data_IF_270370077265
#
_entry.id   IF_270370077265
#
_cell.length_a   1.000
_cell.length_b   1.000
_cell.length_c   1.000
_cell.angle_alpha   90.00
_cell.angle_beta   90.00
_cell.angle_gamma   90.00
#
_symmetry.space_group_name_H-M   'P 1'
#
loop_
_entity.id
_entity.type
_entity.pdbx_description
1 polymer ?
#
# COMPACT_ATOMS: atom_id res chain seq x y z
N UNK A 1 -21.21 -16.69 50.88
CA UNK A 1 -21.89 -15.79 49.98
C UNK A 1 -20.58 -14.51 50.17
N UNK A 2 -19.90 -14.06 49.03
CA UNK A 2 -18.96 -13.05 49.28
C UNK A 2 -19.80 -11.73 48.87
N UNK A 3 -19.68 -11.17 49.97
CA UNK A 3 -20.19 -9.37 49.89
C UNK A 3 -19.79 -8.53 48.29
N UNK A 4 -20.43 -8.01 48.20
CA UNK A 4 -20.61 -7.74 46.66
C UNK A 4 -20.14 -6.35 46.89
N UNK A 5 -18.47 -6.37 46.13
CA UNK A 5 -17.67 -5.23 46.68
C UNK A 5 -18.03 -3.93 45.74
N UNK A 6 -18.71 -2.98 47.37
CA UNK A 6 -18.94 -1.75 47.35
C UNK A 6 -17.72 -0.88 46.30
N UNK A 7 -18.02 0.55 45.40
CA UNK A 7 -17.23 1.37 44.83
C UNK A 7 -17.00 2.18 46.27
N UNK A 8 -15.87 2.14 46.49
CA UNK A 8 -15.42 2.78 47.80
C UNK A 8 -14.57 3.96 46.99
N UNK A 9 -14.63 4.43 46.01
CA UNK A 9 -12.74 5.08 45.42
C UNK A 9 -11.51 4.89 45.49
N UNK A 10 -11.36 3.73 46.51
CA UNK A 10 -9.83 3.22 46.77
C UNK A 10 -9.10 2.18 45.77
N UNK A 11 -9.90 2.06 44.81
CA UNK A 11 -8.87 1.32 43.66
C UNK A 11 -9.07 2.78 42.27
N UNK A 12 -7.98 2.93 41.55
CA UNK A 12 -7.20 3.73 40.79
C UNK A 12 -8.39 3.45 39.37
N UNK A 13 -7.95 2.60 38.94
CA UNK A 13 -8.94 1.88 37.45
C UNK A 13 -10.14 2.12 37.69
N UNK A 14 -10.67 1.76 38.91
CA UNK A 14 -12.56 1.95 38.88
C UNK A 14 -12.81 3.91 38.98
N UNK A 15 -12.45 4.41 39.67
CA UNK A 15 -12.37 5.77 39.29
C UNK A 15 -12.07 6.19 38.40
N UNK A 16 -10.88 5.74 37.41
CA UNK A 16 -10.71 6.41 36.51
C UNK A 16 -11.61 6.14 34.86
N UNK A 17 -12.21 5.04 35.28
CA UNK A 17 -13.22 4.21 34.07
C UNK A 17 -14.62 5.21 34.79
N UNK A 18 -14.65 5.67 35.74
CA UNK A 18 -16.10 6.47 36.05
C UNK A 18 -15.93 8.01 35.89
N UNK A 19 -14.93 8.84 35.68
CA UNK A 19 -14.34 9.70 35.40
C UNK A 19 -14.80 10.40 34.49
N UNK A 20 -14.35 9.52 33.63
CA UNK A 20 -14.37 8.42 31.77
C UNK A 20 -15.88 8.88 31.31
N UNK A 21 -16.69 8.27 32.32
CA UNK A 21 -17.55 8.51 31.90
C UNK A 21 -18.63 9.29 31.95
N UNK A 22 -18.49 9.83 33.18
CA UNK A 22 -19.20 11.13 33.86
C UNK A 22 -18.89 12.34 32.84
N UNK A 23 -17.65 12.72 32.09
CA UNK A 23 -17.42 13.29 31.43
C UNK A 23 -18.45 13.97 30.34
N UNK A 24 -18.25 12.86 29.63
CA UNK A 24 -19.13 12.76 27.89
C UNK A 24 -20.37 12.12 28.27
N UNK A 25 -21.35 12.05 29.71
CA UNK A 25 -22.83 11.54 29.53
C UNK A 25 -23.53 11.67 30.66
N UNK A 26 -23.34 13.06 30.91
CA UNK A 26 -23.69 14.21 32.10
C UNK A 26 -25.48 14.21 31.77
N UNK A 27 -26.10 13.58 30.69
CA UNK A 27 -27.47 13.89 30.56
C UNK A 27 -28.28 12.22 30.87
N UNK A 28 -27.22 11.63 30.69
CA UNK A 28 -27.33 9.99 31.03
C UNK A 28 -27.44 9.28 32.24
N UNK A 29 -26.17 10.12 33.19
CA UNK A 29 -25.79 9.70 34.57
C UNK A 29 -26.87 10.64 35.27
N UNK A 30 -27.66 11.46 34.88
CA UNK A 30 -28.76 12.12 35.38
C UNK A 30 -29.99 11.22 35.42
N UNK A 31 -29.96 10.65 34.48
CA UNK A 31 -31.36 9.37 34.49
C UNK A 31 -31.02 8.37 35.72
N UNK A 32 -29.86 8.31 35.80
CA UNK A 32 -29.22 7.05 37.04
C UNK A 32 -29.31 7.93 38.59
N UNK A 33 -29.38 9.17 38.66
CA UNK A 33 -29.49 9.80 39.91
C UNK A 33 -30.77 9.87 40.17
N UNK A 34 -31.61 9.79 39.15
CA UNK A 34 -33.55 9.70 39.33
C UNK A 34 -33.98 8.40 39.68
N UNK A 35 -33.00 7.49 39.29
CA UNK A 35 -33.95 6.32 39.91
C UNK A 35 -32.64 5.84 41.38
N UNK A 36 -32.94 5.26 42.15
CA UNK A 36 -32.43 5.12 44.06
C UNK A 36 -31.08 4.19 43.15
N UNK A 37 -30.23 4.50 43.33
CA UNK A 37 -28.78 4.36 43.07
C UNK A 37 -28.03 3.12 43.57
N UNK A 38 -28.94 2.83 44.44
CA UNK A 38 -28.39 1.69 45.45
C UNK A 38 -28.28 0.33 44.78
N UNK A 39 -29.03 -0.13 44.00
CA UNK A 39 -28.74 -1.17 43.53
C UNK A 39 -27.90 -1.54 42.39
N UNK A 40 -27.24 -0.30 42.00
CA UNK A 40 -26.10 -0.10 40.76
C UNK A 40 -24.82 0.37 41.46
N UNK A 41 -25.31 0.93 42.86
CA UNK A 41 -24.12 1.35 43.40
C UNK A 41 -23.40 0.04 44.50
N UNK A 42 -24.34 -1.15 45.15
CA UNK A 42 -24.06 -1.84 45.48
C UNK A 42 -23.08 -3.45 44.91
N UNK A 43 -23.13 -2.98 43.88
CA UNK A 43 -22.38 -4.27 42.71
C UNK A 43 -21.27 -3.28 41.77
N UNK A 44 -20.07 -3.27 41.99
CA UNK A 44 -19.70 -2.92 40.50
C UNK A 44 -19.61 -3.56 38.88
N UNK A 45 -19.81 -4.58 39.67
CA UNK A 45 -19.91 -5.80 38.43
C UNK A 45 -21.37 -5.56 37.58
N UNK A 46 -22.59 -4.86 37.99
CA UNK A 46 -23.38 -4.59 37.96
C UNK A 46 -23.44 -3.66 36.82
N UNK A 47 -22.63 -2.21 37.96
CA UNK A 47 -22.59 -0.97 37.35
C UNK A 47 -21.52 -0.77 35.88
N UNK A 48 -20.63 -2.03 35.87
CA UNK A 48 -20.01 -1.83 34.70
C UNK A 48 -20.64 -2.90 33.76
N UNK A 49 -21.64 -4.06 33.75
CA UNK A 49 -22.31 -4.65 32.78
C UNK A 49 -23.44 -3.54 31.55
N UNK A 50 -24.26 -2.41 32.90
CA UNK A 50 -24.98 -1.59 32.58
C UNK A 50 -24.28 -0.56 31.64
N UNK A 51 -22.69 -0.04 32.19
CA UNK A 51 -22.51 0.80 31.84
C UNK A 51 -21.44 0.26 30.13
N UNK A 52 -21.09 -0.64 30.29
CA UNK A 52 -20.89 -1.36 28.68
C UNK A 52 -22.13 -1.67 27.88
N UNK A 53 -23.29 -1.96 28.35
CA UNK A 53 -24.42 -1.87 27.81
C UNK A 53 -25.21 -0.57 27.53
N UNK A 54 -24.83 0.44 27.98
CA UNK A 54 -25.51 2.14 27.89
C UNK A 54 -24.42 2.68 26.97
N UNK A 55 -23.45 1.95 26.86
CA UNK A 55 -21.62 2.84 26.63
C UNK A 55 -21.22 2.30 25.30
N UNK A 56 -21.41 0.64 25.10
CA UNK A 56 -20.51 -0.05 24.54
C UNK A 56 -20.94 -0.29 23.20
N UNK A 57 -20.36 -0.31 22.45
CA UNK A 57 -20.85 -0.98 21.33
C UNK A 57 -20.93 -2.31 20.82
N UNK A 58 -22.08 -2.82 21.21
CA UNK A 58 -22.84 -4.41 21.23
C UNK A 58 -22.00 -4.96 20.40
N UNK A 59 -21.68 -4.45 18.71
CA UNK A 59 -20.99 -5.25 18.13
C UNK A 59 -19.05 -4.40 18.18
N UNK A 60 -18.70 -4.37 18.68
CA UNK A 60 -17.27 -4.07 19.07
C UNK A 60 -16.29 -5.21 18.47
N UNK A 61 -16.54 -6.41 19.21
CA UNK A 61 -16.20 -7.46 19.19
C UNK A 61 -15.93 -8.08 17.54
N UNK A 62 -17.43 -7.80 16.99
CA UNK A 62 -17.56 -8.41 16.07
C UNK A 62 -17.05 -7.49 14.24
N UNK A 63 -17.17 -6.13 15.21
CA UNK A 63 -16.58 -5.39 13.96
C UNK A 63 -14.69 -5.36 14.37
N UNK A 64 -14.20 -5.63 15.32
CA UNK A 64 -12.70 -5.79 15.35
C UNK A 64 -12.41 -7.52 15.05
N UNK A 65 -13.45 -7.79 14.72
CA UNK A 65 -13.24 -9.19 14.28
C UNK A 65 -12.92 -9.42 13.03
N UNK A 66 -13.96 -8.34 12.23
CA UNK A 66 -13.91 -8.57 10.51
C UNK A 66 -12.76 -7.41 9.82
N UNK A 67 -12.61 -6.40 10.94
CA UNK A 67 -11.34 -6.00 10.93
C UNK A 67 -9.80 -6.35 10.90
N UNK A 68 -9.98 -7.52 11.70
CA UNK A 68 -8.83 -8.20 11.97
C UNK A 68 -8.82 -9.47 10.77
N UNK A 69 -9.85 -9.57 10.10
CA UNK A 69 -9.64 -10.37 8.94
C UNK A 69 -9.69 -10.18 7.80
N UNK A 70 -9.77 -9.01 7.47
CA UNK A 70 -9.36 -7.97 6.25
C UNK A 70 -8.20 -6.85 6.52
N UNK A 71 -7.34 -6.99 7.69
CA UNK A 71 -6.50 -6.49 8.17
C UNK A 71 -5.39 -7.41 7.01
N UNK A 72 -4.42 -6.33 6.21
CA UNK A 72 -4.04 -6.24 4.96
C UNK A 72 -2.17 -5.40 4.97
N UNK A 73 -1.54 -5.79 5.07
CA UNK A 73 0.14 -5.05 4.85
C UNK A 73 -0.23 -4.80 3.21
N UNK A 74 -0.07 -3.42 2.95
CA UNK A 74 -0.04 -3.30 1.30
C UNK A 74 1.75 -3.52 1.34
N UNK A 75 2.35 -3.63 -0.28
CA UNK A 75 2.82 -5.03 -0.79
C UNK A 75 4.58 -3.70 -0.32
N UNK A 76 4.34 -2.54 -0.17
CA UNK A 76 5.71 -1.75 -0.16
C UNK A 76 5.32 -1.47 1.58
N UNK A 77 4.52 -1.51 1.93
CA UNK A 77 4.07 -1.33 3.60
C UNK A 77 5.40 -1.91 4.58
N UNK A 78 5.75 -1.42 5.72
CA UNK A 78 6.50 -1.89 6.75
C UNK A 78 5.63 -2.63 7.88
N UNK A 79 6.22 -4.00 8.25
CA UNK A 79 5.63 -4.63 9.37
C UNK A 79 5.66 -3.70 10.79
N UNK A 80 6.02 -3.08 11.10
CA UNK A 80 5.96 -2.30 12.05
C UNK A 80 4.99 -1.80 12.27
N UNK A 81 4.32 -1.21 11.18
CA UNK A 81 2.94 -0.43 11.19
C UNK A 81 1.71 -1.53 11.03
N UNK A 82 1.77 -2.55 10.78
CA UNK A 82 0.80 -3.78 10.16
C UNK A 82 0.83 -4.38 11.90
N UNK A 83 1.63 -4.95 12.68
CA UNK A 83 1.96 -4.87 14.02
C UNK A 83 1.03 -4.21 14.66
N UNK A 84 1.16 -3.03 14.91
CA UNK A 84 0.33 -2.26 15.56
C UNK A 84 -1.04 -2.07 15.30
N UNK A 85 -1.30 -2.05 14.45
CA UNK A 85 -2.76 -2.34 13.79
C UNK A 85 -3.61 -3.65 14.33
N UNK A 86 -2.61 -5.11 14.26
CA UNK A 86 -2.85 -6.15 14.46
C UNK A 86 -3.04 -5.87 16.14
N UNK A 87 -2.13 -5.31 16.97
CA UNK A 87 -2.46 -5.82 18.31
C UNK A 87 -3.32 -4.82 18.91
N UNK A 88 -3.51 -3.55 18.50
CA UNK A 88 -4.87 -2.90 18.32
C UNK A 88 -6.06 -3.23 18.54
N UNK A 89 -6.56 -4.26 17.29
CA UNK A 89 -7.60 -4.79 16.70
C UNK A 89 -7.93 -6.43 18.35
N UNK A 90 -6.53 -7.20 18.65
CA UNK A 90 -6.00 -8.06 19.07
C UNK A 90 -6.83 -7.83 20.56
N UNK A 91 -6.37 -6.46 20.86
CA UNK A 91 -6.45 -5.96 22.83
C UNK A 91 -8.31 -5.99 22.65
N UNK A 92 -8.78 -5.30 21.68
CA UNK A 92 -10.17 -5.38 21.62
C UNK A 92 -11.34 -6.49 21.57
N UNK A 93 -10.56 -7.90 21.45
CA UNK A 93 -10.71 -9.45 21.08
C UNK A 93 -11.03 -9.84 22.46
N UNK A 94 -9.90 -10.28 22.96
CA UNK A 94 -10.01 -10.18 24.16
C UNK A 94 -9.40 -11.91 24.08
N UNK A 95 -10.13 -12.47 23.87
CA UNK A 95 -10.30 -14.32 23.96
C UNK A 95 -9.69 -15.54 22.85
N UNK A 96 -8.79 -14.57 21.64
CA UNK A 96 -8.40 -15.86 20.85
C UNK A 96 -7.04 -16.60 21.43
N UNK A 97 -7.00 -17.96 21.01
CA UNK A 97 -5.89 -18.81 21.26
C UNK A 97 -4.91 -18.10 20.17
N UNK A 98 -3.12 -18.34 20.87
CA UNK A 98 -2.53 -17.95 19.84
C UNK A 98 -2.32 -18.56 18.56
N UNK A 99 -2.31 -19.46 18.27
CA UNK A 99 -2.56 -20.73 17.06
C UNK A 99 -3.61 -19.86 15.89
N UNK A 100 -4.58 -19.32 16.79
CA UNK A 100 -5.59 -18.61 15.74
C UNK A 100 -4.94 -16.88 15.04
N UNK A 101 -4.89 -16.46 16.54
CA UNK A 101 -3.69 -14.80 15.81
C UNK A 101 -2.38 -15.27 15.04
N UNK A 102 -1.65 -16.02 15.12
CA UNK A 102 -0.74 -16.79 14.29
C UNK A 102 -1.10 -17.35 13.15
N UNK A 103 -2.39 -17.67 12.18
CA UNK A 103 -3.14 -17.78 11.19
C UNK A 103 -3.34 -16.22 11.18
N UNK A 104 -4.21 -15.65 11.20
CA UNK A 104 -4.56 -14.50 11.10
C UNK A 104 -3.40 -13.19 10.59
N UNK A 105 -2.66 -13.26 11.29
CA UNK A 105 -0.83 -12.24 11.32
C UNK A 105 -0.52 -13.22 9.75
N UNK A 106 -0.30 -14.23 9.46
CA UNK A 106 0.19 -14.87 8.29
C UNK A 106 -0.49 -14.03 7.14
N UNK A 107 -2.06 -14.63 6.90
CA UNK A 107 -3.09 -14.35 6.30
C UNK A 107 -2.48 -12.85 6.23
N UNK A 108 -2.14 -11.57 6.50
CA UNK A 108 -2.15 -10.16 6.64
C UNK A 108 -0.90 -10.10 5.59
N UNK A 109 0.11 -11.14 5.25
CA UNK A 109 1.02 -10.63 4.63
C UNK A 109 1.39 -10.77 2.98
N UNK A 110 1.95 -9.98 2.42
CA UNK A 110 2.23 -9.99 1.24
C UNK A 110 3.41 -11.20 0.98
N UNK A 111 2.76 -11.29 -0.58
CA UNK A 111 3.74 -12.74 -0.83
C UNK A 111 5.24 -12.52 -0.32
N UNK A 112 6.00 -11.24 -0.57
CA UNK A 112 7.28 -10.98 -0.66
C UNK A 112 7.44 -11.85 0.63
N UNK A 113 7.03 -11.52 1.88
CA UNK A 113 7.31 -11.98 2.87
C UNK A 113 6.74 -13.16 3.30
N UNK A 114 5.47 -13.96 3.21
CA UNK A 114 5.25 -15.28 3.17
C UNK A 114 6.62 -16.07 2.27
N UNK A 115 7.28 -15.81 1.26
CA UNK A 115 8.50 -16.09 0.56
C UNK A 115 9.77 -16.42 1.26
N UNK A 116 10.03 -15.31 2.04
CA UNK A 116 10.89 -15.22 2.28
C UNK A 116 10.90 -15.61 3.81
N UNK A 117 10.31 -16.02 4.89
CA UNK A 117 9.45 -16.57 5.61
C UNK A 117 8.87 -18.09 5.43
N UNK A 118 9.24 -18.72 4.49
CA UNK A 118 8.90 -19.79 4.13
C UNK A 118 10.58 -20.53 3.99
N UNK A 119 11.19 -19.71 3.55
CA UNK A 119 12.88 -19.74 3.33
C UNK A 119 13.25 -20.17 4.87
N UNK A 120 12.95 -19.45 5.50
CA UNK A 120 13.36 -19.53 6.87
C UNK A 120 13.95 -20.66 7.84
N UNK A 121 14.85 -20.76 8.28
CA UNK A 121 15.33 -21.98 8.83
C UNK A 121 14.57 -22.43 10.32
N UNK A 122 13.74 -21.47 11.04
CA UNK A 122 13.27 -21.89 12.31
C UNK A 122 12.07 -22.01 12.36
N UNK A 123 11.24 -23.13 13.29
CA UNK A 123 9.86 -23.37 14.13
C UNK A 123 9.47 -22.34 14.55
N UNK A 124 8.39 -21.49 14.28
CA UNK A 124 7.81 -20.61 14.92
C UNK A 124 6.89 -20.38 15.50
N UNK A 125 7.12 -21.29 16.66
CA UNK A 125 5.65 -21.65 17.98
C UNK A 125 4.76 -20.85 18.17
N UNK A 126 5.56 -19.26 18.56
CA UNK A 126 4.95 -18.04 19.42
C UNK A 126 4.88 -16.85 18.12
N UNK A 127 3.64 -16.41 18.67
CA UNK A 127 3.07 -15.06 18.06
C UNK A 127 4.03 -14.16 17.84
N UNK A 128 4.94 -14.06 19.19
CA UNK A 128 5.78 -12.44 19.35
C UNK A 128 7.68 -12.94 18.59
N UNK A 129 7.67 -14.46 18.63
CA UNK A 129 8.82 -14.78 17.34
C UNK A 129 8.71 -14.68 16.46
N UNK A 130 7.15 -14.98 15.86
CA UNK A 130 6.64 -14.78 14.09
C UNK A 130 6.88 -12.99 13.99
N UNK A 131 6.56 -12.24 14.82
CA UNK A 131 6.78 -10.37 15.05
C UNK A 131 8.02 -10.05 14.62
N UNK A 132 9.14 -10.44 15.53
CA UNK A 132 10.26 -10.23 15.76
C UNK A 132 11.09 -10.77 14.12
N UNK A 133 11.08 -11.89 14.07
CA UNK A 133 11.05 -12.51 12.66
C UNK A 133 10.83 -11.53 11.43
N UNK A 134 9.29 -11.34 11.50
CA UNK A 134 9.13 -10.42 10.13
C UNK A 134 9.85 -9.06 10.29
N UNK A 135 9.88 -8.42 11.02
CA UNK A 135 10.41 -7.30 11.65
C UNK A 135 11.96 -7.24 10.69
N UNK A 136 12.59 -8.20 11.25
CA UNK A 136 14.23 -8.39 10.84
C UNK A 136 14.33 -8.66 9.18
N UNK A 137 13.21 -9.51 8.94
CA UNK A 137 12.99 -9.49 7.08
C UNK A 137 12.51 -8.15 6.62
N UNK A 138 11.59 -7.10 7.59
CA UNK A 138 11.51 -5.95 6.65
C UNK A 138 12.70 -5.06 6.85
N UNK A 139 13.29 -4.98 7.84
CA UNK A 139 14.55 -4.14 8.02
C UNK A 139 15.67 -4.42 6.64
N UNK A 140 15.77 -5.50 6.36
CA UNK A 140 16.44 -5.97 5.54
C UNK A 140 15.75 -5.71 4.42
N UNK A 141 14.81 -6.10 3.93
CA UNK A 141 14.15 -5.59 2.77
C UNK A 141 14.61 -4.28 2.16
N UNK A 142 13.69 -3.46 3.34
CA UNK A 142 13.85 -2.10 2.89
C UNK A 142 15.00 -1.37 3.28
N UNK A 143 16.34 -2.56 3.63
CA UNK A 143 18.06 -1.74 3.52
C UNK A 143 18.42 -1.67 1.98
N UNK A 144 18.01 -3.46 1.47
CA UNK A 144 18.49 -3.64 -0.11
C UNK A 144 17.41 -2.95 -1.34
N UNK A 145 16.74 -2.26 -0.64
CA UNK A 145 15.81 -1.83 -2.07
C UNK A 145 16.08 -0.42 -1.91
N UNK A 146 16.88 0.33 -0.91
CA UNK A 146 17.57 1.45 -0.84
C UNK A 146 18.58 2.02 -1.70
N UNK A 147 19.71 0.07 -1.01
CA UNK A 147 20.61 -0.03 -1.87
C UNK A 147 20.39 -0.26 -3.41
N UNK A 148 19.44 -0.84 -3.48
CA UNK A 148 19.30 -0.80 -5.46
C UNK A 148 18.90 0.72 -5.76
N UNK A 149 18.71 1.18 -5.35
CA UNK A 149 17.96 2.99 -5.78
C UNK A 149 19.24 3.76 -5.69
N UNK A 150 19.99 3.42 -4.60
CA UNK A 150 21.12 4.57 -4.60
C UNK A 150 21.89 4.16 -5.91
N UNK A 151 22.10 2.45 -5.81
CA UNK A 151 23.42 2.12 -6.75
C UNK A 151 22.96 2.15 -8.35
N UNK A 152 21.90 2.63 -8.75
CA UNK A 152 20.95 2.91 -9.86
C UNK A 152 21.08 4.58 -10.56
N UNK A 153 21.17 5.12 -9.25
CA UNK A 153 22.04 6.44 -9.36
C UNK A 153 23.45 6.60 -9.88
N UNK A 154 24.07 5.79 -9.73
CA UNK A 154 25.60 5.98 -10.11
C UNK A 154 26.03 5.00 -11.26
N UNK A 155 25.93 5.51 -12.22
CA UNK A 155 26.52 5.05 -13.40
C UNK A 155 27.61 5.72 -13.79
N UNK A 156 28.61 4.90 -13.99
CA UNK A 156 29.68 5.14 -14.52
C UNK A 156 29.91 6.03 -15.81
N UNK A 157 30.67 7.48 -16.45
CA UNK A 157 31.04 7.60 -17.37
C UNK A 157 31.83 6.74 -17.81
N UNK A 158 31.71 6.05 -18.87
CA UNK A 158 32.81 5.28 -19.37
C UNK A 158 33.23 6.07 -20.67
N UNK A 159 33.98 6.71 -20.55
CA UNK A 159 34.97 7.44 -21.47
C UNK A 159 34.93 7.11 -22.89
N UNK A 160 34.63 7.82 -24.10
CA UNK A 160 34.92 7.19 -25.17
C UNK A 160 36.34 7.16 -26.24
N UNK A 161 36.28 5.99 -26.51
CA UNK A 161 37.11 6.25 -27.36
C UNK A 161 37.11 5.46 -28.25
N UNK A 162 37.09 6.37 -30.09
CA UNK A 162 37.25 5.67 -30.89
C UNK A 162 37.77 5.04 -31.59
N UNK A 163 37.86 3.80 -32.37
CA UNK A 163 38.55 3.44 -33.57
C UNK A 163 37.46 1.91 -34.07
N UNK A 164 37.53 2.30 -35.64
CA UNK A 164 36.87 2.05 -36.67
C UNK A 164 36.69 0.40 -36.94
N UNK A 165 35.57 0.09 -37.81
CA UNK A 165 35.57 -0.76 -38.76
C UNK A 165 36.77 -2.02 -38.88
N UNK A 166 36.26 -3.10 -39.32
CA UNK A 166 36.53 -3.29 -40.78
C UNK A 166 34.92 -4.33 -41.17
N UNK A 167 34.68 -4.17 -42.66
CA UNK A 167 33.36 -4.71 -42.91
C UNK A 167 33.77 -6.32 -43.59
N UNK A 168 32.98 -7.35 -43.11
CA UNK A 168 32.18 -8.15 -44.69
C UNK A 168 31.04 -8.91 -44.99
N UNK A 169 31.13 -9.23 -46.05
CA UNK A 169 29.40 -9.81 -46.85
C UNK A 169 29.20 -11.12 -46.50
N UNK A 170 27.99 -10.99 -47.38
CA UNK A 170 27.34 -12.27 -47.85
C UNK A 170 26.64 -13.20 -46.66
N UNK A 171 24.79 -13.20 -47.36
CA UNK A 171 24.42 -13.67 -48.54
C UNK A 171 23.15 -13.79 -48.18
N UNK A 172 22.40 -13.28 -49.27
CA UNK A 172 21.11 -14.25 -49.80
C UNK A 172 20.37 -15.29 -48.90
N UNK A 173 18.63 -14.57 -49.06
CA UNK A 173 17.87 -15.45 -49.36
C UNK A 173 16.19 -14.73 -49.43
N UNK A 174 15.63 -14.36 -50.20
CA UNK A 174 14.34 -14.32 -50.33
C UNK A 174 13.12 -15.30 -49.81
N UNK A 175 12.12 -14.90 -49.20
CA UNK A 175 11.19 -15.52 -49.27
C UNK A 175 10.02 -14.69 -49.00
N UNK A 176 8.69 -14.87 -49.52
CA UNK A 176 7.62 -13.88 -49.88
C UNK A 176 6.60 -14.06 -48.52
N UNK A 177 6.22 -12.24 -49.06
CA UNK A 177 5.10 -12.18 -48.24
C UNK A 177 3.40 -13.21 -48.27
N UNK A 178 3.31 -13.09 -47.19
CA UNK A 178 1.86 -13.53 -46.83
C UNK A 178 1.15 -12.56 -45.59
N UNK A 179 0.35 -12.08 -45.89
CA UNK A 179 -0.78 -11.08 -45.11
C UNK A 179 -1.30 -11.74 -43.71
N UNK A 180 -1.01 -12.06 -42.45
CA UNK A 180 -2.29 -12.06 -41.55
C UNK A 180 -2.33 -10.91 -40.76
N UNK A 181 -3.27 -10.22 -40.55
CA UNK A 181 -3.70 -9.42 -39.85
C UNK A 181 -4.20 -10.09 -38.61
N UNK A 182 -3.77 -9.94 -37.74
CA UNK A 182 -4.64 -9.52 -35.81
C UNK A 182 -3.39 -9.25 -35.25
N UNK A 183 -2.93 -8.01 -34.88
CA UNK A 183 -3.52 -6.85 -33.35
C UNK A 183 -3.01 -7.90 -32.16
N UNK A 184 -1.89 -6.69 -31.89
CA UNK A 184 -1.51 -6.32 -30.12
C UNK A 184 -0.75 -7.26 -29.88
N UNK A 185 0.61 -6.50 -30.35
CA UNK A 185 1.57 -6.97 -29.40
C UNK A 185 1.57 -6.09 -27.74
N UNK A 186 2.32 -6.42 -27.05
CA UNK A 186 1.90 -6.05 -25.67
C UNK A 186 3.02 -4.56 -26.33
N UNK A 187 2.42 -3.34 -25.31
CA UNK A 187 3.09 -1.91 -25.33
C UNK A 187 4.50 -2.02 -24.68
N UNK A 188 4.83 -2.53 -23.90
CA UNK A 188 6.28 -2.61 -23.86
C UNK A 188 7.71 -3.39 -25.27
N UNK A 189 7.36 -3.15 -25.95
CA UNK A 189 8.37 -3.44 -27.28
C UNK A 189 8.27 -2.29 -27.89
N UNK A 190 7.42 -0.81 -27.66
CA UNK A 190 7.58 0.27 -28.38
C UNK A 190 8.73 1.07 -27.72
N UNK A 191 9.34 1.04 -26.48
CA UNK A 191 9.84 2.08 -25.65
C UNK A 191 11.02 1.56 -25.35
N UNK A 192 11.86 2.00 -25.69
CA UNK A 192 13.92 2.05 -24.92
C UNK A 192 13.83 1.75 -23.59
N UNK A 193 14.83 1.13 -22.89
CA UNK A 193 15.25 0.90 -21.53
C UNK A 193 14.57 1.76 -20.50
N UNK A 194 14.62 3.51 -21.31
CA UNK A 194 14.54 4.57 -20.58
C UNK A 194 12.50 5.27 -20.38
N UNK A 195 12.29 4.18 -21.04
CA UNK A 195 10.89 4.49 -21.35
C UNK A 195 10.06 4.94 -22.57
N UNK A 196 10.89 5.75 -23.05
CA UNK A 196 10.50 6.80 -24.63
C UNK A 196 10.72 5.60 -25.49
N UNK A 197 9.32 6.47 -26.54
CA UNK A 197 9.67 5.93 -27.49
C UNK A 197 11.01 5.25 -28.76
N UNK A 198 10.79 4.48 -29.16
CA UNK A 198 12.15 4.04 -29.75
C UNK A 198 12.09 4.99 -31.27
N UNK A 199 13.20 5.20 -31.75
CA UNK A 199 13.43 5.99 -32.53
C UNK A 199 12.15 5.96 -34.13
N UNK A 200 12.98 4.37 -34.03
CA UNK A 200 12.00 3.71 -35.14
C UNK A 200 10.63 3.16 -34.95
N UNK A 201 10.01 3.46 -34.29
CA UNK A 201 8.77 3.91 -33.84
C UNK A 201 7.88 5.17 -33.76
N UNK A 202 8.79 6.58 -33.61
CA UNK A 202 9.00 7.84 -33.53
C UNK A 202 8.96 8.03 -35.42
N UNK A 203 9.72 7.86 -35.92
CA UNK A 203 10.10 7.97 -37.27
C UNK A 203 8.80 7.51 -38.57
N UNK A 204 8.10 6.28 -37.85
CA UNK A 204 7.10 5.08 -38.27
C UNK A 204 5.84 5.97 -38.07
N UNK A 205 5.59 6.79 -36.75
CA UNK A 205 4.65 7.72 -36.51
C UNK A 205 4.38 8.75 -37.46
N UNK A 206 5.50 9.33 -37.82
CA UNK A 206 5.94 10.67 -38.24
C UNK A 206 5.35 10.16 -39.58
N UNK A 207 5.94 9.51 -40.68
CA UNK A 207 5.96 8.85 -41.59
C UNK A 207 4.24 8.54 -41.99
N UNK A 208 3.63 8.00 -40.99
CA UNK A 208 1.95 7.49 -41.08
C UNK A 208 0.95 8.65 -40.31
N UNK A 209 1.55 9.89 -40.16
CA UNK A 209 0.88 10.81 -39.57
C UNK A 209 0.16 10.54 -38.68
N UNK A 210 0.84 9.28 -37.50
CA UNK A 210 -0.02 9.41 -36.24
C UNK A 210 1.50 10.24 -35.23
N UNK A 211 -0.23 10.83 -34.37
CA UNK A 211 0.77 11.14 -33.20
C UNK A 211 1.58 10.59 -32.51
N UNK A 212 2.89 11.16 -32.01
CA UNK A 212 4.11 10.40 -31.37
C UNK A 212 3.79 9.91 -29.61
N UNK A 213 2.95 11.36 -29.01
CA UNK A 213 2.85 11.01 -28.25
C UNK A 213 1.81 9.53 -27.98
N UNK A 214 0.23 9.81 -28.83
CA UNK A 214 -0.88 8.86 -28.57
C UNK A 214 -0.93 7.56 -29.31
N UNK A 215 0.33 7.60 -30.70
CA UNK A 215 0.14 7.00 -31.25
C UNK A 215 -1.40 6.18 -32.25
N UNK A 216 -2.35 7.51 -31.89
CA UNK A 216 -3.48 7.46 -32.85
C UNK A 216 -3.75 9.02 -33.40
N UNK A 217 -4.74 9.04 -34.23
CA UNK A 217 -4.65 10.17 -35.66
C UNK A 217 -5.13 11.26 -35.01
N UNK A 218 -4.47 11.68 -33.97
CA UNK A 218 -4.78 12.62 -33.10
C UNK A 218 -4.03 14.31 -33.04
N UNK A 219 -4.68 14.88 -33.83
CA UNK A 219 -3.40 16.35 -33.98
C UNK A 219 -2.69 16.42 -32.30
N UNK A 220 -1.31 17.21 -32.42
CA UNK A 220 -0.44 17.15 -31.54
C UNK A 220 -1.15 18.42 -29.90
N UNK A 221 -1.88 18.96 -30.43
CA UNK A 221 -2.34 19.94 -29.73
C UNK A 221 -3.76 19.49 -29.09
N UNK A 222 -3.97 18.79 -30.25
CA UNK A 222 -5.72 18.07 -29.26
C UNK A 222 -5.39 16.54 -28.27
N UNK A 223 -4.00 16.34 -28.59
CA UNK A 223 -3.76 15.14 -27.36
C UNK A 223 -3.69 15.22 -26.45
N UNK A 224 -4.60 14.33 -25.72
CA UNK A 224 -4.75 14.25 -24.01
C UNK A 224 -3.53 13.85 -23.69
N UNK A 225 -2.48 13.62 -24.22
CA UNK A 225 -1.14 12.16 -23.55
C UNK A 225 -0.29 13.45 -24.19
N UNK A 226 -0.22 14.29 -25.01
CA UNK A 226 0.79 15.60 -24.93
C UNK A 226 0.56 16.40 -23.41
N UNK A 227 1.83 16.29 -23.30
CA UNK A 227 2.29 16.97 -21.57
C UNK A 227 2.28 18.67 -21.89
N UNK A 228 1.27 19.56 -21.00
CA UNK A 228 1.17 20.52 -21.23
C UNK A 228 2.49 21.93 -21.53
N UNK A 229 2.70 21.53 -20.77
CA UNK A 229 4.39 22.22 -21.26
C UNK A 229 5.43 22.09 -22.56
N UNK A 230 4.75 21.13 -23.32
CA UNK A 230 5.20 21.28 -24.90
C UNK A 230 3.90 21.67 -25.93
N UNK A 231 2.66 22.64 -25.21
CA UNK A 231 2.13 22.83 -26.05
C UNK A 231 2.39 24.70 -26.23
N UNK A 232 3.35 24.79 -25.46
CA UNK A 232 3.61 26.29 -25.40
C UNK A 232 4.39 27.01 -26.11
N UNK A 233 5.54 25.71 -26.12
CA UNK A 233 7.03 26.00 -26.86
C UNK A 233 7.08 26.69 -28.49
N UNK A 234 6.01 26.54 -29.36
CA UNK A 234 6.00 26.23 -30.47
C UNK A 234 5.39 28.00 -31.44
N UNK A 235 5.22 28.80 -30.70
CA UNK A 235 4.74 30.04 -30.89
C UNK A 235 5.92 30.96 -31.45
N UNK A 236 7.58 30.37 -30.85
CA UNK A 236 8.33 31.54 -31.25
C UNK A 236 9.29 30.62 -32.50
N UNK A 237 9.24 30.26 -33.20
CA UNK A 237 9.40 29.93 -34.38
C UNK A 237 9.52 29.90 -35.95
N UNK A 238 8.56 30.99 -36.57
CA UNK A 238 8.13 30.80 -38.14
C UNK A 238 9.23 31.75 -38.62
N UNK A 239 10.44 31.55 -39.59
CA UNK A 239 11.11 32.30 -40.57
C UNK A 239 10.21 32.96 -40.87
N UNK A 240 9.88 33.97 -41.37
CA UNK A 240 8.90 34.87 -42.52
C UNK A 240 9.53 34.53 -43.62
N UNK A 241 8.73 33.24 -44.68
CA UNK A 241 9.24 33.03 -46.07
C UNK A 241 8.77 34.79 -47.02
N UNK A 242 10.03 35.32 -47.13
CA UNK A 242 9.97 36.11 -48.16
C UNK A 242 9.30 35.51 -49.94
N UNK A 243 8.62 36.59 -50.51
CA UNK A 243 7.92 36.24 -51.77
C UNK A 243 8.85 36.67 -52.67
N UNK A 244 8.96 35.52 -54.10
CA UNK A 244 9.88 35.84 -55.09
C UNK A 244 8.62 36.55 -55.49
N UNK A 245 8.71 37.76 -56.87
CA UNK A 245 8.09 38.54 -57.45
C UNK A 245 7.42 38.27 -58.53
#
# INVERSE_FOLDING_TARGET
MKEPECFDGTQPFKVRSFIQAAKWNEPYLSNLINQDPNYLLNSWKLFESQLFTLIGDPNEVSKAEAELDSLRMKEGGHVSLYIADFRSLVSRIGDWGERALIHHFRKGFPSRILDQLASHPSRIDSLQDLMDINLELDTTYHETENEKSNHQEKKPEASKSNSCHPQCSSSSSQKKKKNFQKRNKPHSSLLNKDFKLMNSEEERRIKEGLCTYCGGKCSLESCFKTPQNKLTHRQENFPSREKPE
#
